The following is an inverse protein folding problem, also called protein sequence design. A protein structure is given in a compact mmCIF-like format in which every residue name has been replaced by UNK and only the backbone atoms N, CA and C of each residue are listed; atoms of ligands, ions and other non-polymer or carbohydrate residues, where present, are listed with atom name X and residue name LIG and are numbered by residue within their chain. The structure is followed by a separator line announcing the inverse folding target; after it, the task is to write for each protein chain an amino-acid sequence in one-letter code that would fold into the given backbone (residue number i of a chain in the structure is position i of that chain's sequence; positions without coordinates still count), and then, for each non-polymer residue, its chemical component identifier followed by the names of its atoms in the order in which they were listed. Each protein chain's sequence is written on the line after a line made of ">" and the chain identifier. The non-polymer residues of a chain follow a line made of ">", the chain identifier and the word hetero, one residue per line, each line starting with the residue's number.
data_IF_417405393891
#
_entry.id   IF_417405393891
#
_cell.length_a   1.000
_cell.length_b   1.000
_cell.length_c   1.000
_cell.angle_alpha   90.00
_cell.angle_beta   90.00
_cell.angle_gamma   90.00
#
_symmetry.space_group_name_H-M   'P 1'
#
loop_
_entity.id
_entity.type
_entity.pdbx_description
1 polymer ?
#
# COMPACT_ATOMS: atom_id res chain seq x y z
N UNK A 1 6.03 -37.18 3.36
CA UNK A 1 6.00 -35.66 3.24
C UNK A 1 4.84 -35.14 2.37
N UNK A 2 4.35 -34.09 3.28
CA UNK A 2 3.34 -33.05 2.45
C UNK A 2 3.45 -33.04 0.92
N UNK A 3 2.71 -33.19 0.20
CA UNK A 3 3.64 -32.57 -1.03
C UNK A 3 3.45 -30.80 -0.85
N UNK A 4 4.42 -30.19 -1.89
CA UNK A 4 4.52 -28.81 -1.59
C UNK A 4 3.59 -27.97 -1.80
N UNK A 5 2.67 -28.44 -3.02
CA UNK A 5 1.67 -27.65 -3.42
C UNK A 5 0.47 -27.48 -2.39
N UNK A 6 0.27 -28.40 -1.13
CA UNK A 6 -0.47 -28.24 -0.45
C UNK A 6 -0.15 -27.34 0.63
N UNK A 7 0.69 -27.15 0.67
CA UNK A 7 1.76 -26.47 1.98
C UNK A 7 1.56 -24.88 1.60
N UNK A 8 1.81 -24.52 0.17
CA UNK A 8 1.31 -23.35 -0.36
C UNK A 8 -0.02 -23.19 -0.47
N UNK A 9 -0.86 -23.67 -0.70
CA UNK A 9 -2.73 -23.48 -0.23
C UNK A 9 -2.39 -23.07 1.19
N UNK A 10 -2.38 -23.82 2.00
CA UNK A 10 -2.85 -24.44 3.43
C UNK A 10 -1.79 -22.57 4.24
N UNK A 11 -0.85 -21.72 3.29
CA UNK A 11 -0.21 -20.97 3.93
C UNK A 11 -0.45 -20.02 3.00
N UNK A 12 -1.94 -20.16 2.20
CA UNK A 12 -2.36 -18.79 1.92
C UNK A 12 -3.96 -18.24 2.11
N UNK A 13 -4.05 -17.03 2.66
CA UNK A 13 -4.96 -16.61 3.01
C UNK A 13 -5.82 -15.40 2.20
N UNK A 14 -6.95 -15.94 1.59
CA UNK A 14 -7.45 -15.12 0.44
C UNK A 14 -6.66 -14.94 -0.62
N UNK A 15 -6.01 -16.35 -1.42
CA UNK A 15 -5.45 -16.64 -2.79
C UNK A 15 -4.11 -15.40 -2.43
N UNK A 16 -2.88 -15.36 -1.21
CA UNK A 16 -2.25 -14.77 -0.85
C UNK A 16 -1.39 -15.47 -0.11
N UNK A 17 -0.26 -15.76 -0.66
CA UNK A 17 0.77 -16.52 -0.15
C UNK A 17 1.44 -15.75 1.70
N UNK A 18 0.89 -16.13 2.83
CA UNK A 18 1.38 -15.59 3.56
C UNK A 18 2.80 -15.47 3.95
N UNK A 19 3.90 -16.39 3.45
CA UNK A 19 5.26 -16.98 3.49
C UNK A 19 5.92 -15.52 2.70
N UNK A 20 5.13 -14.73 1.52
CA UNK A 20 5.48 -13.69 0.84
C UNK A 20 5.27 -12.40 1.66
N UNK A 21 4.21 -12.45 2.34
CA UNK A 21 3.65 -11.10 2.80
C UNK A 21 4.55 -11.09 4.39
N UNK A 22 5.09 -12.17 5.00
CA UNK A 22 5.67 -12.52 5.54
C UNK A 22 7.38 -12.12 5.46
N UNK A 23 7.84 -12.22 4.49
CA UNK A 23 9.63 -12.35 4.06
C UNK A 23 8.99 -10.66 3.62
N UNK A 24 8.23 -10.00 2.91
CA UNK A 24 8.41 -8.65 2.48
C UNK A 24 7.90 -7.33 4.49
N UNK A 25 7.34 -8.40 5.03
CA UNK A 25 7.27 -7.70 6.31
C UNK A 25 8.77 -7.70 7.02
N UNK A 26 9.74 -8.58 6.99
CA UNK A 26 10.99 -8.37 7.50
C UNK A 26 11.71 -8.02 6.70
N UNK A 27 11.72 -8.34 5.50
CA UNK A 27 12.70 -7.19 4.98
C UNK A 27 11.91 -5.59 5.15
N UNK A 28 11.11 -5.56 5.27
CA UNK A 28 10.75 -3.73 5.39
C UNK A 28 11.16 -3.48 6.85
N UNK A 29 10.92 -4.13 7.85
CA UNK A 29 11.26 -4.22 9.13
C UNK A 29 12.92 -4.22 9.55
N UNK A 30 13.80 -4.89 8.95
CA UNK A 30 15.19 -4.88 8.65
C UNK A 30 15.82 -3.83 7.75
N UNK A 31 15.34 -3.93 6.69
CA UNK A 31 16.24 -2.72 6.20
C UNK A 31 15.53 -1.60 5.96
N UNK A 32 14.46 -1.07 6.05
CA UNK A 32 14.09 0.22 6.23
C UNK A 32 14.13 0.81 7.79
N UNK A 33 14.25 0.10 8.99
CA UNK A 33 14.73 0.28 9.91
C UNK A 33 16.24 1.17 9.66
N UNK A 34 17.05 1.00 9.39
CA UNK A 34 18.44 1.37 9.26
C UNK A 34 18.06 2.61 8.17
N UNK A 35 18.57 3.66 9.10
CA UNK A 35 18.37 5.37 8.59
C UNK A 35 19.34 5.15 7.87
N UNK A 36 20.92 4.88 7.52
CA UNK A 36 21.67 4.95 6.71
C UNK A 36 21.07 4.57 5.11
N UNK A 37 19.97 3.30 5.14
CA UNK A 37 19.85 2.68 3.93
C UNK A 37 18.74 3.88 3.36
N UNK A 38 17.67 4.83 4.24
CA UNK A 38 16.66 5.98 4.17
C UNK A 38 17.51 6.99 3.66
N UNK A 39 18.42 7.24 3.52
CA UNK A 39 19.56 8.40 3.71
C UNK A 39 20.32 8.21 2.54
N UNK A 40 20.66 6.94 1.97
CA UNK A 40 21.09 6.64 0.22
C UNK A 40 19.85 6.67 -0.30
N UNK A 41 18.47 6.16 -0.64
CA UNK A 41 17.56 6.71 -0.64
C UNK A 41 16.94 7.85 -0.91
N UNK A 42 17.35 8.75 -0.09
CA UNK A 42 16.73 9.80 0.12
C UNK A 42 17.70 10.79 -1.16
N UNK A 43 19.12 10.35 -0.94
CA UNK A 43 20.66 11.09 -1.91
C UNK A 43 20.03 10.88 -3.51
N UNK A 44 19.83 9.79 -3.77
CA UNK A 44 19.20 8.79 -5.18
C UNK A 44 18.41 8.72 -5.61
N UNK A 45 16.90 9.92 -4.62
CA UNK A 45 15.81 9.56 -5.25
C UNK A 45 14.92 9.74 -6.17
N UNK A 46 16.03 10.50 -7.57
CA UNK A 46 15.16 10.98 -8.84
C UNK A 46 15.81 9.59 -9.07
N UNK A 47 17.29 9.46 -8.95
CA UNK A 47 18.00 8.42 -9.86
C UNK A 47 17.07 6.44 -9.60
N UNK A 48 16.98 6.86 -8.81
CA UNK A 48 16.10 5.26 -8.56
C UNK A 48 14.44 5.45 -8.72
N UNK A 49 13.75 6.73 -8.81
CA UNK A 49 12.64 6.99 -9.42
C UNK A 49 12.48 6.53 -10.95
N UNK A 50 13.42 7.27 -11.53
CA UNK A 50 13.72 6.85 -12.89
C UNK A 50 13.81 5.38 -13.31
N UNK A 51 15.13 4.88 -12.36
CA UNK A 51 15.36 3.44 -13.08
C UNK A 51 14.05 2.63 -12.79
N UNK A 52 13.36 2.60 -11.69
CA UNK A 52 11.97 2.35 -11.26
C UNK A 52 10.64 2.24 -12.60
N UNK A 53 10.92 3.46 -12.39
CA UNK A 53 9.74 3.92 -13.98
C UNK A 53 9.77 3.10 -14.96
N UNK A 54 11.69 3.28 -15.49
CA UNK A 54 11.83 2.03 -16.52
C UNK A 54 11.01 0.81 -16.49
N UNK A 55 12.13 0.62 -15.53
CA UNK A 55 11.18 -0.95 -14.89
C UNK A 55 10.15 -1.37 -15.01
N UNK A 56 9.21 -0.19 -14.54
CA UNK A 56 8.05 -1.01 -14.34
C UNK A 56 7.06 -0.64 -15.86
N UNK A 57 7.74 0.43 -16.88
CA UNK A 57 7.26 0.21 -17.88
C UNK A 57 7.61 -0.84 -18.82
N UNK A 58 8.80 -1.17 -18.30
CA UNK A 58 9.40 -2.63 -19.65
C UNK A 58 8.52 -3.99 -18.68
N UNK A 59 8.46 -3.76 -17.69
CA UNK A 59 7.15 -4.87 -17.33
C UNK A 59 5.98 -4.94 -17.67
N UNK A 60 5.65 -4.05 -17.68
CA UNK A 60 4.04 -3.52 -17.66
C UNK A 60 4.18 -3.79 -19.83
N UNK A 61 4.57 -4.11 -20.61
CA UNK A 61 5.31 -3.94 -21.79
C UNK A 61 5.05 -5.83 -22.10
N UNK A 62 6.57 -6.08 -21.36
CA UNK A 62 6.28 -7.47 -21.45
C UNK A 62 5.06 -8.23 -21.31
N UNK A 63 4.19 -8.03 -20.13
CA UNK A 63 3.23 -8.78 -19.68
C UNK A 63 2.14 -8.70 -20.39
N UNK A 64 1.89 -7.25 -21.14
CA UNK A 64 0.62 -6.98 -21.62
C UNK A 64 0.98 -7.00 -23.47
N UNK A 65 2.39 -6.70 -23.88
CA UNK A 65 2.84 -6.71 -25.35
C UNK A 65 3.03 -7.95 -25.70
N UNK A 66 3.73 -8.30 -25.23
CA UNK A 66 5.00 -9.20 -25.14
C UNK A 66 4.08 -11.04 -25.59
N UNK A 67 4.30 -11.14 -26.81
CA UNK A 67 3.89 -12.68 -27.16
C UNK A 67 4.58 -14.00 -26.69
N UNK A 68 5.92 -13.30 -26.05
CA UNK A 68 7.21 -14.21 -25.38
C UNK A 68 7.17 -14.59 -24.21
N UNK A 69 6.05 -15.41 -23.76
CA UNK A 69 5.92 -16.03 -22.39
C UNK A 69 7.29 -16.32 -21.65
N UNK A 70 8.19 -15.38 -21.43
CA UNK A 70 9.46 -15.61 -20.75
C UNK A 70 9.25 -15.72 -19.33
N UNK A 71 8.37 -16.44 -18.76
CA UNK A 71 7.73 -16.17 -17.60
C UNK A 71 8.71 -16.13 -16.47
N UNK A 72 10.04 -16.59 -16.76
CA UNK A 72 11.65 -16.36 -15.84
C UNK A 72 11.65 -14.74 -15.90
N UNK A 73 12.03 -14.41 -17.00
CA UNK A 73 12.13 -12.97 -17.09
C UNK A 73 10.75 -11.82 -16.58
N UNK A 74 10.06 -12.05 -17.20
CA UNK A 74 8.79 -11.55 -16.18
C UNK A 74 8.65 -11.59 -14.89
N UNK A 75 8.80 -12.70 -13.95
CA UNK A 75 8.86 -12.70 -12.71
C UNK A 75 10.31 -11.62 -12.20
N UNK A 76 11.30 -12.12 -12.65
CA UNK A 76 12.27 -11.13 -12.46
C UNK A 76 12.06 -9.82 -12.58
N UNK A 77 11.65 -9.32 -13.85
CA UNK A 77 11.52 -7.63 -14.23
C UNK A 77 10.14 -7.37 -13.00
N UNK A 78 9.33 -7.90 -12.78
CA UNK A 78 7.96 -7.55 -11.78
C UNK A 78 8.90 -6.93 -10.46
N UNK A 79 9.49 -8.52 -9.66
CA UNK A 79 9.89 -8.28 -8.58
C UNK A 79 11.20 -6.80 -8.73
N UNK A 80 12.26 -7.00 -9.27
CA UNK A 80 13.11 -5.90 -9.49
C UNK A 80 12.44 -4.83 -9.55
N UNK A 81 11.24 -4.61 -10.87
CA UNK A 81 10.64 -2.99 -10.65
C UNK A 81 10.16 -2.73 -9.27
N UNK A 82 9.12 -3.79 -8.63
CA UNK A 82 8.80 -3.55 -7.53
C UNK A 82 9.27 -2.84 -6.33
N UNK A 83 10.91 -3.41 -6.02
CA UNK A 83 11.22 -3.52 -4.94
C UNK A 83 12.53 -1.46 -5.49
N UNK A 84 12.82 -1.45 -6.69
CA UNK A 84 13.44 -0.39 -6.63
C UNK A 84 12.30 0.59 -6.71
N UNK A 85 10.99 0.71 -7.21
CA UNK A 85 10.20 1.49 -6.87
C UNK A 85 9.45 1.74 -5.70
N UNK A 86 9.41 1.20 -4.37
CA UNK A 86 9.55 1.59 -3.32
C UNK A 86 10.34 1.88 -2.66
N UNK A 87 11.65 1.70 -3.06
CA UNK A 87 12.87 2.57 -2.21
C UNK A 87 12.47 4.08 -2.66
N UNK A 88 12.61 3.77 -4.52
CA UNK A 88 12.51 5.24 -4.47
C UNK A 88 11.35 6.05 -4.19
N UNK A 89 10.30 5.71 -3.78
CA UNK A 89 8.89 6.06 -3.34
C UNK A 89 9.28 6.48 -1.88
N UNK A 90 10.01 5.73 -1.01
CA UNK A 90 10.04 5.85 0.17
C UNK A 90 11.38 6.99 0.07
N UNK A 91 12.13 7.30 -0.62
CA UNK A 91 13.38 7.98 -0.58
C UNK A 91 12.72 9.74 -1.33
N UNK A 92 11.88 9.47 -1.91
CA UNK A 92 10.90 10.36 -2.18
C UNK A 92 10.36 11.19 -1.33
N UNK A 93 9.55 10.54 -0.56
CA UNK A 93 8.86 10.64 0.71
C UNK A 93 9.16 11.06 2.15
N UNK A 94 10.88 11.13 2.13
CA UNK A 94 11.61 11.43 2.94
C UNK A 94 12.33 12.81 2.78
N UNK A 95 12.44 13.03 1.40
CA UNK A 95 12.76 14.27 0.85
C UNK A 95 11.36 15.24 0.78
N UNK A 96 10.87 15.24 0.02
CA UNK A 96 10.09 15.99 0.05
C UNK A 96 8.54 15.78 0.52
N UNK A 97 7.93 14.93 1.42
CA UNK A 97 6.66 15.08 2.00
C UNK A 97 7.66 14.56 3.79
N UNK A 98 8.47 14.89 4.17
CA UNK A 98 9.05 15.00 5.29
C UNK A 98 8.51 16.43 6.25
N UNK A 99 7.59 17.09 6.09
CA UNK A 99 7.58 18.45 6.05
C UNK A 99 6.55 18.00 7.72
N UNK A 100 7.05 19.06 9.09
CA UNK A 100 6.74 18.69 10.35
C UNK A 100 5.23 19.80 10.40
N UNK A 101 3.99 19.35 10.49
CA UNK A 101 2.79 20.26 10.63
C UNK A 101 2.17 19.28 11.32
N UNK A 102 0.22 20.35 11.84
CA UNK A 102 -0.08 19.33 12.49
C UNK A 102 -1.24 18.48 11.65
N UNK A 103 -1.24 18.66 10.32
CA UNK A 103 -1.83 17.72 9.54
C UNK A 103 -0.89 15.97 9.39
N UNK A 104 0.54 16.56 9.35
CA UNK A 104 1.31 15.29 9.06
C UNK A 104 1.06 14.79 10.60
N UNK A 105 0.75 15.14 11.74
CA UNK A 105 1.08 14.52 12.70
C UNK A 105 -0.30 13.88 13.49
N UNK A 106 -1.58 14.71 12.30
CA UNK A 106 -2.75 13.98 12.51
C UNK A 106 -2.97 12.73 11.89
N UNK A 107 -1.97 12.90 10.18
CA UNK A 107 -2.09 11.59 9.58
C UNK A 107 -1.39 10.40 10.33
N UNK A 108 -0.18 10.81 10.69
CA UNK A 108 0.70 10.01 11.03
C UNK A 108 0.34 9.06 12.57
N UNK A 109 -0.56 9.81 13.63
CA UNK A 109 -1.41 9.34 14.76
C UNK A 109 -2.89 8.30 14.25
N UNK A 110 -2.95 8.52 13.13
CA UNK A 110 -4.57 7.82 12.37
C UNK A 110 -4.01 6.70 11.52
N UNK A 111 -2.72 7.11 11.22
CA UNK A 111 -2.39 5.78 9.65
C UNK A 111 -2.72 4.80 9.98
N UNK A 112 -3.18 3.88 10.79
CA UNK A 112 -3.17 2.50 10.86
C UNK A 112 -4.73 2.63 11.05
N UNK A 113 -5.82 3.45 11.59
CA UNK A 113 -7.44 3.64 11.30
C UNK A 113 -7.54 3.44 9.98
N UNK A 114 -6.67 4.73 9.38
CA UNK A 114 -6.87 5.10 7.87
C UNK A 114 -6.81 3.64 6.48
N UNK A 115 -5.63 3.22 7.51
CA UNK A 115 -5.44 2.05 6.84
C UNK A 115 -6.48 0.99 6.78
N UNK A 116 -7.14 0.67 8.34
CA UNK A 116 -8.06 -0.58 8.01
C UNK A 116 -9.65 0.26 7.53
N UNK A 117 -10.07 1.61 7.92
CA UNK A 117 -10.96 1.99 7.14
C UNK A 117 -11.47 2.32 5.52
N UNK A 118 -10.43 2.44 5.11
CA UNK A 118 -10.64 3.76 4.03
C UNK A 118 -10.75 2.11 2.82
N UNK A 119 -10.66 0.72 2.91
CA UNK A 119 -10.96 -0.59 1.95
C UNK A 119 -12.43 -0.58 2.48
N UNK A 120 -12.90 -0.90 3.45
CA UNK A 120 -14.35 -0.39 3.60
C UNK A 120 -15.25 0.74 2.39
N UNK A 121 -14.65 1.61 2.77
CA UNK A 121 -15.68 2.35 1.76
C UNK A 121 -14.95 2.67 0.87
N UNK A 122 -13.79 2.26 0.03
CA UNK A 122 -13.46 2.40 -1.28
C UNK A 122 -14.05 1.19 -2.45
N UNK A 123 -14.53 0.36 -1.37
CA UNK A 123 -15.15 -0.99 -2.20
C UNK A 123 -16.91 -0.99 -2.25
N UNK A 124 -17.44 -0.28 -0.60
CA UNK A 124 -18.69 0.18 -0.46
C UNK A 124 -19.38 1.32 -1.70
N UNK A 125 -18.52 2.47 -1.76
CA UNK A 125 -18.95 3.66 -2.21
C UNK A 125 -18.90 2.95 -3.73
N UNK A 126 -17.90 2.38 -4.35
CA UNK A 126 -17.73 1.78 -5.58
C UNK A 126 -18.42 0.61 -5.83
N UNK A 127 -18.86 -0.12 -5.38
CA UNK A 127 -20.31 -0.95 -5.83
C UNK A 127 -21.52 -0.56 -5.96
N UNK A 128 -21.69 1.09 -5.11
CA UNK A 128 -22.60 1.39 -5.27
C UNK A 128 -22.52 2.49 -6.78
N UNK A 129 -21.52 3.18 -6.83
CA UNK A 129 -21.33 4.14 -7.85
C UNK A 129 -21.54 3.19 -8.78
N UNK A 130 -21.06 2.09 -9.14
CA UNK A 130 -21.64 0.94 -10.95
C UNK A 130 -22.55 0.82 -10.80
N UNK A 131 -23.63 0.84 -9.60
CA UNK A 131 -25.12 1.09 -10.19
C UNK A 131 -25.54 2.06 -10.60
N UNK A 132 -24.95 3.08 -10.64
CA UNK A 132 -25.48 4.20 -11.65
C UNK A 132 -25.11 4.89 -12.65
N UNK A 133 -22.99 4.86 -12.17
CA UNK A 133 -22.26 5.23 -13.17
C UNK A 133 -22.68 4.51 -14.48
N UNK A 134 -22.68 3.06 -14.38
CA UNK A 134 -22.33 1.89 -15.10
C UNK A 134 -20.61 1.96 -15.13
N UNK A 135 -19.98 1.58 -16.25
CA UNK A 135 -18.48 1.60 -17.19
C UNK A 135 -17.66 2.35 -17.42
N UNK A 136 -18.50 3.68 -17.07
CA UNK A 136 -17.49 5.21 -16.92
C UNK A 136 -16.09 4.95 -16.13
N UNK A 137 -14.86 4.02 -16.37
CA UNK A 137 -14.11 3.62 -15.77
C UNK A 137 -13.25 4.76 -14.68
N UNK A 138 -13.15 6.49 -15.09
CA UNK A 138 -12.27 7.47 -14.67
C UNK A 138 -13.05 7.78 -13.45
N UNK A 139 -14.69 7.97 -13.17
CA UNK A 139 -15.52 8.28 -12.29
C UNK A 139 -15.97 7.04 -11.50
N UNK A 140 -15.45 5.70 -11.68
CA UNK A 140 -15.41 4.75 -10.88
C UNK A 140 -14.36 4.35 -9.87
N UNK A 141 -13.17 5.05 -10.57
CA UNK A 141 -12.04 5.03 -9.83
C UNK A 141 -12.08 6.49 -8.67
N UNK A 142 -12.06 7.33 -9.34
CA UNK A 142 -11.64 8.53 -8.85
C UNK A 142 -12.89 9.17 -7.22
N UNK A 143 -13.92 8.69 -7.45
CA UNK A 143 -15.11 9.10 -6.97
C UNK A 143 -14.61 8.59 -5.58
N UNK A 144 -15.12 6.86 -5.65
CA UNK A 144 -14.48 5.99 -4.02
C UNK A 144 -13.31 6.50 -3.84
N UNK A 145 -12.39 7.12 -4.09
CA UNK A 145 -11.15 7.34 -3.67
C UNK A 145 -11.39 8.60 -2.50
N UNK A 146 -11.95 9.72 -2.95
CA UNK A 146 -12.38 10.62 -2.93
C UNK A 146 -13.53 10.88 -1.25
N UNK A 147 -14.07 10.15 -1.90
CA UNK A 147 -15.52 9.71 -0.74
C UNK A 147 -15.03 9.02 0.36
N UNK A 148 -14.20 7.68 0.41
CA UNK A 148 -13.19 7.11 1.17
C UNK A 148 -12.22 7.69 1.99
N UNK A 149 -12.15 8.76 1.66
CA UNK A 149 -10.89 9.42 2.13
C UNK A 149 -12.05 9.85 3.30
N UNK A 150 -12.96 11.06 2.77
CA UNK A 150 -13.73 12.09 3.55
C UNK A 150 -14.27 10.70 4.91
N UNK A 151 -15.25 9.77 4.24
CA UNK A 151 -15.73 9.22 5.43
C UNK A 151 -14.57 8.05 6.60
N UNK A 152 -13.67 7.77 5.47
CA UNK A 152 -12.72 7.33 7.00
C UNK A 152 -11.86 8.20 7.60
N UNK A 153 -12.21 9.41 7.47
CA UNK A 153 -11.47 10.89 8.51
C UNK A 153 -12.57 10.57 9.53
N UNK A 154 -14.27 10.65 9.59
CA UNK A 154 -15.23 10.82 9.94
C UNK A 154 -14.98 9.23 10.99
N UNK A 155 -14.66 8.26 10.65
CA UNK A 155 -14.65 6.56 11.16
C UNK A 155 -13.17 6.75 12.22
N UNK A 156 -12.32 7.54 11.80
CA UNK A 156 -11.38 8.34 12.95
C UNK A 156 -11.53 8.86 14.02
N UNK A 157 -12.17 9.91 13.78
CA UNK A 157 -13.21 10.73 14.76
C UNK A 157 -13.72 10.19 15.85
N UNK A 158 -14.53 9.03 14.51
CA UNK A 158 -15.24 8.16 15.97
C UNK A 158 -14.99 7.43 16.93
N UNK A 159 -13.96 6.37 16.12
CA UNK A 159 -13.40 5.45 16.39
C UNK A 159 -12.07 5.93 18.14
N UNK A 160 -11.90 6.99 18.03
CA UNK A 160 -11.01 7.65 19.07
C UNK A 160 -11.78 8.16 20.09
N UNK A 161 -13.12 8.26 19.93
CA UNK A 161 -14.32 8.79 21.04
C UNK A 161 -14.86 7.80 21.84
N UNK A 162 -14.33 6.39 20.87
CA UNK A 162 -15.84 5.43 21.45
C UNK A 162 -14.63 4.15 22.22
N UNK A 163 -14.77 4.02 23.51
CA UNK A 163 -13.48 2.84 23.81
C UNK A 163 -13.49 1.74 23.17
N UNK A 164 -14.50 1.24 22.98
CA UNK A 164 -14.92 0.07 22.59
C UNK A 164 -14.35 -0.18 21.44
N UNK A 165 -14.08 1.01 20.51
CA UNK A 165 -14.07 1.01 19.09
C UNK A 165 -11.92 1.46 19.47
N UNK A 166 -11.08 1.88 20.62
CA UNK A 166 -10.20 2.24 20.43
C UNK A 166 -9.54 0.66 21.24
N UNK A 167 -10.47 0.00 21.85
CA UNK A 167 -10.01 -1.23 21.97
C UNK A 167 -10.01 -2.25 20.53
N UNK A 168 -10.75 -2.28 19.88
CA UNK A 168 -10.43 -3.15 18.77
C UNK A 168 -9.65 -2.99 17.84
N UNK A 169 -9.57 -1.50 17.81
CA UNK A 169 -8.32 -0.89 17.08
C UNK A 169 -7.15 -0.60 17.46
N UNK A 170 -7.13 -0.85 18.81
CA UNK A 170 -5.42 -0.16 19.43
C UNK A 170 -4.69 0.42 19.94
N UNK A 171 -5.41 1.69 19.40
CA UNK A 171 -5.47 3.24 19.96
C UNK A 171 -6.29 3.62 20.98
N UNK A 172 -4.80 4.49 21.03
CA UNK A 172 -5.12 5.05 22.77
C UNK A 172 -6.62 6.09 22.69
N UNK A 173 -7.14 5.54 23.67
CA UNK A 173 -8.92 6.58 24.14
C UNK A 173 -8.15 7.82 24.28
N UNK A 174 -8.84 9.00 24.14
CA UNK A 174 -9.07 10.58 24.43
C UNK A 174 -9.89 10.91 24.73
N UNK A 175 -10.36 10.96 25.97
CA UNK A 175 -10.93 11.46 26.61
C UNK A 175 -11.51 12.64 26.65
N UNK A 176 -10.29 13.90 26.23
CA UNK A 176 -10.53 14.88 26.91
C UNK A 176 -10.48 15.78 25.02
N UNK A 177 -11.16 15.89 24.60
CA UNK A 177 -11.48 16.84 23.52
C UNK A 177 -12.85 16.74 23.23
#
# INVERSE_FOLDING_TARGET
>A
GLPLPLLSELLSIGGKSFVEYTYLFLIGYYVFADEEVVDKAEKNNLLLFGVGLIATILNVYLFVWSDVKLTFLNIITKYVSEWIMVIALIGLAKRYLNFGGKTSDYMNKRSFLFYIYHFIWVVLFQYILYGFVGNKTVVLYTGPVLFAYLMTAICCEISIRVPVLCFLTGTKYNANK
#
